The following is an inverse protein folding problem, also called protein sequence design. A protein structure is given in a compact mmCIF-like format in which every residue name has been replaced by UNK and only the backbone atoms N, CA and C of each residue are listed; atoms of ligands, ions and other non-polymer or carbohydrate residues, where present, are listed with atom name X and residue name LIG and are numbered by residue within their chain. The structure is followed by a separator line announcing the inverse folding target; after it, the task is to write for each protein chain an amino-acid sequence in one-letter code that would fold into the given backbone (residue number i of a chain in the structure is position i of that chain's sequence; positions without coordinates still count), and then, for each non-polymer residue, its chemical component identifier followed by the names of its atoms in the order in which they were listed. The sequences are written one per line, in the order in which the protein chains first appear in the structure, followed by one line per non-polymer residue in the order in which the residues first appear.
data_IF_515617796407
#
_entry.id   IF_515617796407
#
_cell.length_a   1.000
_cell.length_b   1.000
_cell.length_c   1.000
_cell.angle_alpha   90.00
_cell.angle_beta   90.00
_cell.angle_gamma   90.00
#
_symmetry.space_group_name_H-M   'P 1'
#
loop_
_entity.id
_entity.type
_entity.pdbx_description
1 polymer ?
#
# COMPACT_ATOMS: atom_id res chain seq x y z
N UNK A 1 -47.87 22.33 -35.57
CA UNK A 1 -48.52 23.44 -35.22
C UNK A 1 -50.26 23.16 -35.57
N UNK A 2 -50.85 23.52 -34.47
CA UNK A 2 -52.53 23.59 -34.08
C UNK A 2 -52.87 24.48 -35.74
N UNK A 3 -53.68 24.14 -36.49
CA UNK A 3 -54.36 24.77 -37.56
C UNK A 3 -55.45 26.33 -36.77
N UNK A 4 -54.83 27.28 -36.97
CA UNK A 4 -55.38 29.05 -36.23
C UNK A 4 -57.14 29.00 -36.51
N UNK A 5 -57.43 28.41 -37.91
CA UNK A 5 -58.95 28.67 -37.90
C UNK A 5 -59.48 27.72 -37.28
N UNK A 6 -59.60 26.16 -36.97
CA UNK A 6 -59.75 25.74 -35.99
C UNK A 6 -59.81 25.49 -34.82
N UNK A 7 -59.49 26.87 -34.05
CA UNK A 7 -59.53 27.26 -33.02
C UNK A 7 -60.47 28.43 -32.72
N UNK A 8 -60.87 29.02 -33.69
CA UNK A 8 -61.91 30.34 -33.81
C UNK A 8 -63.26 29.69 -33.84
N UNK A 9 -62.96 28.24 -34.57
CA UNK A 9 -64.42 27.97 -34.66
C UNK A 9 -65.00 27.23 -33.44
N UNK A 10 -64.25 26.80 -33.16
CA UNK A 10 -64.22 26.33 -31.37
C UNK A 10 -64.79 27.35 -29.90
N UNK A 11 -64.41 28.35 -30.20
CA UNK A 11 -65.19 29.62 -29.96
C UNK A 11 -66.51 30.20 -29.66
N UNK A 12 -66.76 30.11 -31.63
CA UNK A 12 -67.84 30.48 -31.61
C UNK A 12 -69.23 29.22 -31.82
N UNK A 13 -69.19 28.13 -31.41
CA UNK A 13 -69.87 26.86 -31.17
C UNK A 13 -70.86 27.48 -29.73
N UNK A 14 -72.26 27.06 -29.81
CA UNK A 14 -72.55 27.03 -28.58
C UNK A 14 -72.32 25.91 -27.50
N UNK A 15 -71.70 26.49 -26.48
CA UNK A 15 -71.45 25.24 -25.81
C UNK A 15 -72.48 25.21 -24.90
N UNK A 16 -72.85 23.99 -24.00
CA UNK A 16 -73.34 23.47 -22.74
C UNK A 16 -73.40 24.19 -21.64
N UNK A 17 -72.57 24.98 -21.63
CA UNK A 17 -72.25 26.19 -20.14
C UNK A 17 -71.68 27.74 -20.90
N UNK A 18 -72.23 28.72 -20.38
CA UNK A 18 -71.87 29.62 -20.58
C UNK A 18 -70.69 30.53 -20.76
N UNK A 19 -69.79 29.93 -21.29
CA UNK A 19 -68.39 30.21 -21.40
C UNK A 19 -68.22 31.55 -21.82
N UNK A 20 -68.00 32.75 -21.93
CA UNK A 20 -67.07 33.72 -22.12
C UNK A 20 -66.39 33.42 -23.05
N UNK A 21 -66.01 33.75 -24.07
CA UNK A 21 -64.77 33.60 -24.66
C UNK A 21 -63.45 34.25 -24.41
N UNK A 22 -63.47 35.09 -23.95
CA UNK A 22 -62.93 36.69 -23.42
C UNK A 22 -62.02 36.05 -22.02
N UNK A 23 -62.91 35.68 -20.98
CA UNK A 23 -62.14 35.15 -19.75
C UNK A 23 -61.62 33.92 -20.09
N UNK A 24 -61.63 33.15 -21.01
CA UNK A 24 -60.97 31.63 -21.43
C UNK A 24 -59.45 32.33 -21.95
N UNK A 25 -59.61 33.37 -22.46
CA UNK A 25 -58.36 33.78 -23.64
C UNK A 25 -57.86 34.56 -22.54
N UNK A 26 -57.88 35.31 -21.25
CA UNK A 26 -57.90 36.14 -20.00
C UNK A 26 -56.85 34.58 -19.76
N UNK A 27 -57.21 33.61 -19.37
CA UNK A 27 -56.62 32.91 -18.08
C UNK A 27 -55.63 32.43 -18.85
N UNK A 28 -55.92 31.65 -19.81
CA UNK A 28 -55.16 31.05 -20.84
C UNK A 28 -53.91 32.52 -20.67
N UNK A 29 -53.78 33.32 -21.18
CA UNK A 29 -53.11 34.04 -20.76
C UNK A 29 -52.08 34.49 -19.96
N UNK A 30 -52.69 34.19 -18.96
CA UNK A 30 -52.45 34.94 -17.61
C UNK A 30 -51.57 33.20 -17.34
N UNK A 31 -52.28 32.19 -17.40
CA UNK A 31 -51.63 30.84 -17.33
C UNK A 31 -49.96 30.79 -18.04
N UNK A 32 -49.85 31.14 -19.70
CA UNK A 32 -48.54 31.06 -20.02
C UNK A 32 -47.88 31.89 -19.16
N UNK A 33 -48.30 33.50 -19.06
CA UNK A 33 -47.09 34.54 -18.35
C UNK A 33 -46.75 33.56 -17.39
N UNK A 34 -47.53 33.05 -15.95
CA UNK A 34 -47.55 32.38 -14.98
C UNK A 34 -45.73 31.35 -15.35
N UNK A 35 -46.29 30.27 -16.44
CA UNK A 35 -45.97 29.58 -16.87
C UNK A 35 -43.93 29.82 -17.49
N UNK A 36 -44.18 30.78 -18.29
CA UNK A 36 -42.91 31.40 -18.77
C UNK A 36 -41.61 31.90 -17.74
N UNK A 37 -43.06 32.68 -16.86
CA UNK A 37 -42.07 32.99 -15.66
C UNK A 37 -41.14 31.67 -14.80
N UNK A 38 -42.11 30.83 -14.60
CA UNK A 38 -41.49 29.57 -13.81
C UNK A 38 -40.23 29.22 -14.77
N UNK A 39 -40.54 28.50 -15.91
CA UNK A 39 -39.14 28.60 -16.59
C UNK A 39 -38.24 29.51 -17.03
N UNK A 40 -38.12 30.76 -16.84
CA UNK A 40 -37.00 31.64 -16.37
C UNK A 40 -36.71 31.32 -15.31
N UNK A 41 -37.22 31.49 -13.57
CA UNK A 41 -36.50 30.84 -12.64
C UNK A 41 -35.78 29.81 -12.75
N UNK A 42 -36.30 28.53 -13.25
CA UNK A 42 -35.73 27.15 -13.85
C UNK A 42 -34.44 27.39 -14.30
N UNK A 43 -34.15 27.83 -15.74
CA UNK A 43 -33.29 28.13 -16.25
C UNK A 43 -32.51 28.70 -15.36
N UNK A 44 -32.51 29.71 -14.54
CA UNK A 44 -31.42 30.75 -13.91
C UNK A 44 -31.11 29.62 -12.88
N UNK A 45 -31.87 28.80 -11.93
CA UNK A 45 -31.32 28.17 -10.81
C UNK A 45 -30.53 27.01 -11.78
N UNK A 46 -30.87 26.35 -12.90
CA UNK A 46 -30.07 25.62 -13.53
C UNK A 46 -28.79 25.86 -13.96
N UNK A 47 -28.56 27.66 -14.50
CA UNK A 47 -27.53 28.14 -14.57
C UNK A 47 -26.52 28.18 -13.08
N UNK A 48 -26.58 28.25 -12.17
CA UNK A 48 -26.03 28.34 -11.06
C UNK A 48 -26.00 27.26 -10.58
N UNK A 49 -26.36 25.98 -11.18
CA UNK A 49 -26.29 25.03 -10.54
C UNK A 49 -24.89 24.22 -11.22
N UNK A 50 -25.11 24.86 -12.53
CA UNK A 50 -23.87 24.61 -13.51
C UNK A 50 -22.59 25.35 -12.99
N UNK A 51 -22.71 26.50 -12.39
CA UNK A 51 -22.05 27.50 -12.04
C UNK A 51 -20.88 26.43 -10.98
N UNK A 52 -21.62 26.27 -9.57
CA UNK A 52 -21.51 25.37 -8.59
C UNK A 52 -20.69 24.11 -8.79
N UNK A 53 -21.23 23.45 -9.92
CA UNK A 53 -20.65 22.14 -10.37
C UNK A 53 -18.92 22.85 -11.16
N UNK A 54 -18.99 23.46 -11.61
CA UNK A 54 -17.91 23.83 -12.04
C UNK A 54 -16.96 24.36 -10.99
N UNK A 55 -17.69 25.31 -10.20
CA UNK A 55 -16.59 25.72 -9.14
C UNK A 55 -15.94 24.53 -8.52
N UNK A 56 -16.67 23.40 -8.09
CA UNK A 56 -16.42 21.88 -7.84
C UNK A 56 -15.00 21.85 -7.91
N UNK A 57 -15.37 21.05 -9.36
CA UNK A 57 -14.36 20.99 -10.27
C UNK A 57 -13.12 20.90 -10.65
N UNK A 58 -13.43 22.29 -10.19
CA UNK A 58 -12.14 23.14 -10.20
C UNK A 58 -11.15 23.19 -9.14
N UNK A 59 -11.89 23.20 -7.56
CA UNK A 59 -11.72 22.98 -6.74
C UNK A 59 -10.91 21.42 -6.24
N UNK A 60 -11.80 20.41 -6.64
CA UNK A 60 -11.13 19.32 -6.98
C UNK A 60 -10.14 18.96 -7.91
N UNK A 61 -9.66 19.12 -8.79
CA UNK A 61 -8.63 19.45 -9.83
C UNK A 61 -7.04 20.29 -8.82
N UNK A 62 -7.54 21.45 -8.58
CA UNK A 62 -6.53 22.35 -7.82
C UNK A 62 -6.18 21.20 -6.64
N UNK A 63 -6.83 20.49 -5.89
CA UNK A 63 -6.61 19.78 -4.38
C UNK A 63 -5.67 18.42 -4.70
N UNK A 64 -5.95 17.76 -6.54
CA UNK A 64 -5.86 16.50 -7.09
C UNK A 64 -4.04 17.27 -7.35
N UNK A 65 -3.97 18.11 -8.06
CA UNK A 65 -2.42 18.56 -8.52
C UNK A 65 -1.83 18.77 -7.37
N UNK A 66 -2.02 19.28 -6.12
CA UNK A 66 -1.38 19.91 -5.29
C UNK A 66 -0.86 18.36 -4.59
N UNK A 67 -1.46 17.53 -4.50
CA UNK A 67 -1.49 15.92 -4.13
C UNK A 67 -0.09 15.40 -4.66
N UNK A 68 -0.65 15.44 -6.23
CA UNK A 68 0.34 14.51 -7.34
C UNK A 68 2.05 15.60 -7.01
N UNK A 69 1.89 16.63 -7.13
CA UNK A 69 3.33 17.42 -6.96
C UNK A 69 3.49 16.98 -5.42
N UNK A 70 3.21 17.16 -4.32
CA UNK A 70 3.32 16.88 -3.41
C UNK A 70 4.38 14.88 -3.59
N UNK A 71 3.36 14.57 -3.90
CA UNK A 71 4.03 12.87 -4.13
C UNK A 71 5.03 12.93 -5.14
N UNK A 72 4.95 13.79 -6.13
CA UNK A 72 6.50 13.84 -7.23
C UNK A 72 7.67 14.29 -6.17
N UNK A 73 7.51 15.37 -4.88
CA UNK A 73 8.88 15.90 -4.27
C UNK A 73 9.29 14.71 -3.88
N UNK A 74 8.53 14.26 -2.99
CA UNK A 74 8.64 13.24 -2.07
C UNK A 74 9.18 11.91 -2.61
N UNK A 75 8.82 11.45 -3.99
CA UNK A 75 9.40 10.56 -5.00
C UNK A 75 11.14 11.19 -5.01
N UNK A 76 10.82 12.20 -5.72
CA UNK A 76 12.34 12.96 -5.92
C UNK A 76 12.98 13.05 -4.50
N UNK A 77 12.62 13.17 -3.77
CA UNK A 77 13.43 13.07 -2.35
C UNK A 77 14.05 12.10 -2.11
N UNK A 78 13.39 10.86 -2.69
CA UNK A 78 14.05 9.48 -1.95
C UNK A 78 14.39 8.82 -2.95
N UNK A 79 14.45 9.27 -4.22
CA UNK A 79 15.47 8.83 -5.08
C UNK A 79 16.85 9.64 -5.00
N UNK A 80 16.63 10.76 -4.78
CA UNK A 80 17.63 11.45 -4.32
C UNK A 80 18.67 10.85 -3.34
N UNK A 81 18.03 10.42 -2.15
CA UNK A 81 18.91 10.17 -1.28
C UNK A 81 19.62 8.48 -1.46
N UNK A 82 18.31 7.84 -2.15
CA UNK A 82 18.98 6.99 -2.89
C UNK A 82 20.21 6.73 -3.63
N UNK A 83 20.62 7.74 -4.70
CA UNK A 83 21.63 7.92 -5.14
C UNK A 83 22.70 8.37 -4.81
N UNK A 84 22.54 9.34 -3.38
CA UNK A 84 23.55 9.77 -2.28
C UNK A 84 24.10 8.52 -2.01
N UNK A 85 23.42 7.54 -1.61
CA UNK A 85 23.77 6.54 -0.62
C UNK A 85 24.69 5.37 -1.51
N UNK A 86 24.13 5.35 -3.07
CA UNK A 86 24.58 4.37 -3.74
C UNK A 86 26.09 5.00 -4.09
N UNK A 87 26.51 6.30 -4.41
CA UNK A 87 27.44 7.17 -4.39
C UNK A 87 28.53 6.65 -3.59
N UNK A 88 27.98 6.84 -2.07
CA UNK A 88 28.98 6.51 -0.91
C UNK A 88 29.50 5.29 -0.80
N UNK A 89 28.63 4.46 -1.14
CA UNK A 89 28.82 2.71 -1.29
C UNK A 89 30.48 2.69 -2.80
N UNK A 90 30.04 3.43 -3.48
CA UNK A 90 31.15 3.21 -4.97
C UNK A 90 32.30 3.68 -4.03
N UNK A 91 32.29 4.84 -3.45
CA UNK A 91 33.46 5.48 -3.03
C UNK A 91 34.53 4.74 -2.14
N UNK A 92 33.28 4.10 -1.17
CA UNK A 92 33.74 3.10 -0.19
C UNK A 92 34.72 1.83 -0.79
N UNK A 93 33.98 1.34 -1.81
CA UNK A 93 34.50 0.45 -2.55
C UNK A 93 35.78 0.81 -3.23
N UNK A 94 35.75 1.95 -3.76
CA UNK A 94 37.21 2.58 -4.60
C UNK A 94 38.28 2.67 -3.57
N UNK A 95 38.18 2.91 -2.09
CA UNK A 95 38.92 2.94 -0.94
C UNK A 95 39.15 1.47 -0.86
N UNK A 96 38.13 0.56 -0.53
CA UNK A 96 38.69 -0.76 -0.68
C UNK A 96 39.77 -1.65 -1.66
N UNK A 97 39.16 -1.50 -2.54
CA UNK A 97 40.05 -1.69 -3.90
C UNK A 97 41.56 -0.74 -3.82
N UNK A 98 41.48 0.74 -3.45
CA UNK A 98 43.26 0.71 -3.35
C UNK A 98 43.91 0.09 -2.33
N UNK A 99 43.26 -0.03 -0.96
CA UNK A 99 43.90 -0.80 0.31
C UNK A 99 44.13 -2.43 -0.52
N UNK A 100 43.53 -2.93 -1.28
CA UNK A 100 43.68 -4.34 -1.49
C UNK A 100 44.80 -4.57 -2.24
N UNK A 101 45.01 -3.36 -3.47
CA UNK A 101 46.03 -3.10 -4.45
C UNK A 101 47.58 -3.06 -3.76
N UNK A 102 47.09 -1.99 -2.34
CA UNK A 102 48.59 -2.16 -1.71
C UNK A 102 49.12 -3.35 -1.26
N UNK A 103 48.09 -4.16 -0.45
CA UNK A 103 48.64 -5.32 0.04
C UNK A 103 49.19 -6.45 -1.30
N UNK A 104 48.29 -6.07 -2.25
CA UNK A 104 48.96 -7.12 -3.15
C UNK A 104 50.60 -6.85 -3.69
N UNK A 105 50.77 -5.59 -3.93
CA UNK A 105 52.12 -5.02 -4.28
C UNK A 105 52.96 -5.49 -2.64
N UNK A 106 52.75 -5.30 -1.48
CA UNK A 106 53.92 -5.57 -0.81
C UNK A 106 53.65 -7.41 -1.09
N UNK A 107 52.75 -7.97 -0.71
CA UNK A 107 53.25 -9.48 -1.24
C UNK A 107 53.97 -10.15 -2.22
N UNK A 108 53.78 -9.21 -3.64
CA UNK A 108 54.82 -9.14 -4.74
C UNK A 108 56.00 -9.19 -4.12
N UNK A 109 56.74 -7.95 -3.70
CA UNK A 109 58.02 -7.59 -3.05
C UNK A 109 58.07 -8.50 -2.09
N UNK A 110 57.95 -9.13 -1.37
CA UNK A 110 58.12 -10.00 -0.11
C UNK A 110 58.88 -11.35 -0.82
N UNK A 111 58.12 -11.90 -1.82
CA UNK A 111 57.69 -12.92 -2.61
C UNK A 111 59.36 -13.17 -3.51
N UNK A 112 59.58 -11.35 -4.00
CA UNK A 112 60.69 -11.11 -4.41
C UNK A 112 61.84 -11.52 -3.77
N UNK A 113 61.72 -11.11 -2.79
CA UNK A 113 62.89 -10.85 -1.49
C UNK A 113 63.28 -12.27 -1.54
N UNK A 114 62.59 -13.27 -0.88
CA UNK A 114 62.59 -14.50 -0.45
C UNK A 114 63.12 -15.45 -1.61
N UNK A 115 62.82 -15.20 -3.33
CA UNK A 115 63.12 -15.55 -4.37
C UNK A 115 64.54 -15.26 -4.38
N UNK A 116 65.29 -14.02 -3.89
CA UNK A 116 66.73 -13.69 -4.04
C UNK A 116 67.44 -14.52 -3.08
N UNK A 117 67.32 -14.73 -1.83
CA UNK A 117 67.69 -15.12 -0.50
C UNK A 117 68.10 -16.98 -1.05
N UNK A 118 66.64 -17.81 -1.77
CA UNK A 118 67.03 -18.99 -1.96
C UNK A 118 68.26 -19.77 -3.18
N UNK A 119 67.93 -18.60 -4.10
CA UNK A 119 69.16 -18.40 -5.05
C UNK A 119 70.63 -18.18 -4.88
N UNK A 120 70.55 -17.89 -3.53
CA UNK A 120 72.55 -17.90 -2.97
C UNK A 120 72.42 -18.99 -1.94
N UNK A 121 71.43 -19.79 -1.43
CA UNK A 121 71.89 -21.07 -0.20
C UNK A 121 71.76 -22.43 -1.65
N UNK A 122 71.44 -22.53 -3.20
CA UNK A 122 71.60 -23.15 -3.34
C UNK A 122 72.83 -23.34 -4.04
N UNK A 123 74.12 -23.45 -3.74
CA UNK A 123 75.40 -23.78 -4.49
C UNK A 123 76.51 -24.41 -3.22
N UNK A 124 75.63 -25.09 -2.41
CA UNK A 124 76.88 -25.83 -1.51
C UNK A 124 75.74 -26.56 -0.59
N UNK A 125 74.70 -27.82 -0.89
CA UNK A 125 74.56 -28.87 -0.68
C UNK A 125 73.57 -30.01 -1.36
N UNK A 126 74.27 -31.12 -1.78
CA UNK A 126 74.20 -32.50 -1.59
C UNK A 126 72.28 -32.89 -1.80
N UNK A 127 72.61 -33.29 -3.11
CA UNK A 127 72.82 -35.37 -2.57
C UNK A 127 71.90 -35.68 -1.38
N UNK A 128 70.97 -36.26 -2.00
CA UNK A 128 70.33 -37.58 -0.96
C UNK A 128 69.24 -36.60 0.30
N UNK A 129 68.17 -36.21 -0.05
CA UNK A 129 67.07 -37.53 1.27
C UNK A 129 65.88 -37.83 0.02
N UNK A 130 65.44 -38.49 -0.16
CA UNK A 130 64.06 -38.92 0.05
C UNK A 130 62.74 -38.47 0.30
N UNK A 131 61.73 -38.99 -1.06
CA UNK A 131 60.84 -38.22 -1.43
C UNK A 131 59.22 -38.67 -0.96
N UNK A 132 59.73 -38.21 0.68
CA UNK A 132 57.85 -37.66 1.19
C UNK A 132 57.28 -37.09 0.38
N UNK A 133 56.19 -37.62 -0.76
CA UNK A 133 55.25 -37.24 -2.05
C UNK A 133 54.65 -36.46 -0.84
N UNK A 134 54.37 -35.12 -1.38
CA UNK A 134 53.39 -33.97 -0.70
C UNK A 134 52.23 -34.57 -0.58
N UNK A 135 51.30 -35.59 -0.72
CA UNK A 135 50.26 -36.04 -0.63
C UNK A 135 50.42 -36.29 0.87
N UNK A 136 51.57 -36.94 1.32
CA UNK A 136 51.69 -37.50 3.52
C UNK A 136 51.25 -35.82 3.96
N UNK A 137 52.52 -34.81 3.18
CA UNK A 137 52.30 -33.15 3.76
C UNK A 137 51.07 -32.74 3.96
N UNK A 138 49.89 -33.20 3.12
CA UNK A 138 48.96 -32.17 3.24
C UNK A 138 47.45 -32.93 4.33
N UNK A 139 48.03 -34.03 4.28
CA UNK A 139 47.16 -35.08 4.68
C UNK A 139 47.38 -34.66 6.53
N UNK A 140 48.51 -34.40 6.83
CA UNK A 140 48.96 -34.23 7.70
C UNK A 140 48.43 -32.46 8.01
N UNK A 141 48.58 -31.38 7.74
CA UNK A 141 48.39 -30.40 7.98
C UNK A 141 46.74 -30.43 8.14
N UNK A 142 45.79 -31.13 7.25
CA UNK A 142 43.99 -31.13 7.96
C UNK A 142 43.86 -31.72 9.12
N UNK A 143 44.86 -32.71 9.27
CA UNK A 143 44.43 -33.32 10.64
C UNK A 143 44.83 -31.86 12.35
N UNK A 144 45.75 -31.17 11.47
CA UNK A 144 46.27 -30.15 12.72
C UNK A 144 44.82 -29.38 13.00
N UNK A 145 44.38 -29.09 11.80
CA UNK A 145 42.90 -27.99 11.71
C UNK A 145 41.98 -28.55 12.76
N UNK A 146 41.71 -29.56 13.18
CA UNK A 146 40.55 -30.56 13.66
C UNK A 146 40.73 -30.86 15.18
N UNK A 147 42.40 -30.05 15.83
CA UNK A 147 42.05 -30.82 17.14
C UNK A 147 42.19 -29.29 18.10
N UNK A 148 40.82 -28.79 18.92
CA UNK A 148 41.18 -28.13 20.05
C UNK A 148 40.55 -26.80 19.65
N UNK A 149 39.49 -26.43 19.67
CA UNK A 149 38.64 -25.22 20.19
C UNK A 149 37.86 -25.78 20.98
N UNK A 150 38.10 -25.36 22.04
CA UNK A 150 36.59 -25.34 22.82
C UNK A 150 36.40 -24.02 23.06
N UNK A 151 35.73 -24.00 22.09
CA UNK A 151 35.14 -22.57 22.27
C UNK A 151 34.05 -22.40 22.61
N UNK A 152 34.07 -21.32 24.15
CA UNK A 152 32.78 -21.14 24.97
C UNK A 152 32.10 -21.37 24.74
N UNK A 153 30.27 -21.89 24.92
CA UNK A 153 28.94 -21.66 24.43
C UNK A 153 28.30 -20.39 24.50
N UNK A 154 28.68 -19.59 24.11
CA UNK A 154 27.92 -18.30 23.85
C UNK A 154 26.87 -18.17 23.06
N UNK A 155 25.86 -19.26 23.13
CA UNK A 155 24.51 -18.62 22.61
C UNK A 155 24.80 -18.35 21.22
N UNK A 156 25.39 -19.72 20.43
CA UNK A 156 24.60 -19.71 18.84
C UNK A 156 23.41 -19.53 18.76
N UNK A 157 22.98 -18.47 18.68
CA UNK A 157 20.97 -18.48 17.83
C UNK A 157 20.92 -19.43 16.43
N UNK A 158 21.26 -20.49 16.58
CA UNK A 158 21.24 -21.72 15.75
C UNK A 158 20.31 -21.28 14.33
N UNK A 159 20.85 -20.59 13.58
CA UNK A 159 19.85 -20.17 12.55
C UNK A 159 19.56 -21.25 11.81
N UNK A 160 18.88 -21.54 12.28
CA UNK A 160 17.59 -22.85 11.42
C UNK A 160 17.29 -21.92 10.69
N UNK A 161 17.59 -22.55 9.74
CA UNK A 161 17.51 -22.16 8.16
C UNK A 161 16.24 -22.85 7.56
N UNK A 162 14.34 -21.90 8.17
CA UNK A 162 13.66 -22.59 8.16
C UNK A 162 12.61 -22.28 6.72
N UNK A 163 12.86 -23.04 5.82
CA UNK A 163 12.08 -22.92 4.17
C UNK A 163 10.50 -23.01 4.81
N UNK A 164 10.27 -23.25 5.99
CA UNK A 164 8.61 -23.53 6.48
C UNK A 164 8.58 -21.70 6.82
N UNK A 165 9.18 -21.16 7.30
CA UNK A 165 9.02 -19.68 7.98
C UNK A 165 9.08 -18.89 6.59
N UNK A 166 9.65 -19.09 5.21
CA UNK A 166 9.79 -18.39 4.28
C UNK A 166 8.44 -18.44 3.77
N UNK A 167 7.63 -19.73 3.57
CA UNK A 167 6.64 -20.12 2.93
C UNK A 167 5.32 -19.75 3.95
N UNK A 168 5.16 -19.70 5.12
CA UNK A 168 4.32 -18.78 6.13
C UNK A 168 4.42 -17.46 5.67
N UNK A 169 5.70 -16.90 5.72
CA UNK A 169 5.38 -15.32 5.72
C UNK A 169 4.81 -14.82 4.15
N UNK A 170 5.23 -15.75 2.82
CA UNK A 170 4.63 -15.52 1.96
C UNK A 170 3.00 -16.05 1.80
N UNK A 171 2.54 -16.91 2.65
CA UNK A 171 0.90 -17.01 2.41
C UNK A 171 0.58 -16.04 3.33
N UNK A 172 1.01 -15.36 4.54
CA UNK A 172 0.41 -13.99 4.85
C UNK A 172 0.20 -12.95 4.42
N UNK A 173 1.20 -12.91 3.43
CA UNK A 173 1.35 -11.58 2.46
C UNK A 173 0.11 -11.67 1.23
N UNK A 174 0.45 -12.83 0.94
CA UNK A 174 -0.82 -12.75 -0.01
C UNK A 174 -2.27 -13.03 1.02
N UNK A 175 -2.59 -13.24 2.02
CA UNK A 175 -3.59 -13.22 2.67
C UNK A 175 -4.11 -11.88 2.68
N UNK A 176 -2.92 -10.99 3.05
CA UNK A 176 -3.22 -9.73 3.00
C UNK A 176 -3.50 -8.82 1.81
N UNK A 177 -3.08 -9.13 0.96
CA UNK A 177 -3.06 -8.93 -0.42
C UNK A 177 -4.44 -8.99 -0.79
N UNK A 178 -4.87 -9.84 -0.82
CA UNK A 178 -6.28 -10.57 -0.64
C UNK A 178 -7.38 -9.63 -0.13
N UNK A 179 -7.45 -9.75 1.47
CA UNK A 179 -7.64 -8.31 2.23
C UNK A 179 -7.47 -7.44 1.53
N UNK A 180 -6.81 -6.52 1.12
CA UNK A 180 -6.65 -5.41 0.22
C UNK A 180 -7.63 -5.44 -0.59
N UNK A 181 -7.79 -6.33 -1.41
CA UNK A 181 -8.17 -6.31 -2.55
C UNK A 181 -10.21 -6.00 -2.10
N UNK A 182 -10.83 -6.53 -1.27
CA UNK A 182 -12.40 -6.37 -0.53
C UNK A 182 -12.22 -4.99 1.08
N UNK A 183 -10.92 -4.88 0.46
CA UNK A 183 -10.83 -3.49 2.12
C UNK A 183 -12.05 -2.84 1.63
N UNK A 184 -12.82 -2.13 3.54
CA UNK A 184 -13.85 -1.59 3.03
C UNK A 184 -13.41 -0.26 2.83
N UNK A 185 -14.00 0.77 2.25
CA UNK A 185 -13.83 2.06 1.94
C UNK A 185 -14.90 2.77 2.50
N UNK A 186 -14.82 3.96 2.64
CA UNK A 186 -15.55 5.10 3.36
C UNK A 186 -16.04 5.93 1.94
N UNK A 187 -17.46 5.88 1.55
CA UNK A 187 -17.95 6.85 0.58
C UNK A 187 -18.13 8.44 0.70
N UNK A 188 -17.19 8.91 0.62
CA UNK A 188 -17.65 10.88 0.56
C UNK A 188 -17.66 10.95 -0.25
N UNK A 189 -18.86 12.02 0.11
CA UNK A 189 -19.47 13.05 -0.90
C UNK A 189 -20.92 12.31 -1.29
N UNK A 190 -20.77 11.31 -1.63
CA UNK A 190 -21.90 10.55 -2.26
C UNK A 190 -23.17 10.48 -1.61
N UNK A 191 -24.25 11.42 -1.16
CA UNK A 191 -25.44 11.02 -0.79
C UNK A 191 -26.86 12.08 -0.46
N UNK A 192 -27.16 12.37 -1.91
CA UNK A 192 -28.18 12.55 -1.58
C UNK A 192 -29.32 12.67 -1.23
N UNK A 193 -30.52 13.11 -0.55
CA UNK A 193 -31.81 12.22 -0.12
C UNK A 193 -32.42 12.13 0.84
N UNK A 194 -31.55 12.63 2.26
CA UNK A 194 -32.20 12.42 3.14
C UNK A 194 -31.98 13.68 4.62
N UNK A 195 -33.15 14.26 5.19
CA UNK A 195 -32.62 15.41 5.69
C UNK A 195 -32.65 15.04 7.00
N UNK A 196 -30.66 15.45 7.24
CA UNK A 196 -30.18 14.96 8.50
C UNK A 196 -29.26 16.20 8.74
N UNK A 197 -28.80 16.18 9.97
CA UNK A 197 -27.63 17.06 10.41
C UNK A 197 -26.63 16.37 10.59
N UNK A 198 -25.51 16.50 9.74
CA UNK A 198 -24.37 15.83 9.80
C UNK A 198 -23.55 15.91 11.29
N UNK A 199 -23.47 15.09 12.19
CA UNK A 199 -23.16 14.69 13.16
C UNK A 199 -21.55 15.44 13.70
N UNK A 200 -21.03 15.52 12.37
CA UNK A 200 -19.77 16.32 12.60
C UNK A 200 -19.20 17.52 12.68
N UNK A 201 -19.30 17.90 11.12
CA UNK A 201 -19.72 19.58 10.17
C UNK A 201 -21.10 19.95 10.59
N UNK A 202 -22.02 19.43 11.02
CA UNK A 202 -23.38 20.11 11.22
C UNK A 202 -23.89 20.81 10.12
N UNK A 203 -23.77 19.92 9.24
CA UNK A 203 -23.97 20.50 7.38
C UNK A 203 -25.25 20.12 7.54
N UNK A 204 -26.45 20.49 6.69
CA UNK A 204 -27.66 20.07 7.19
C UNK A 204 -28.07 19.95 5.33
N UNK A 205 -28.66 18.18 5.38
CA UNK A 205 -29.17 17.66 4.21
C UNK A 205 -27.72 17.72 2.98
N UNK A 206 -26.95 18.01 3.19
CA UNK A 206 -25.87 17.61 1.97
C UNK A 206 -25.26 16.38 1.96
N UNK A 207 -25.29 15.74 3.39
CA UNK A 207 -24.59 14.24 2.86
C UNK A 207 -24.72 13.55 4.95
N UNK A 208 -24.94 12.21 4.51
CA UNK A 208 -24.64 11.17 5.59
C UNK A 208 -23.60 11.61 6.49
N UNK A 209 -23.61 11.24 7.86
CA UNK A 209 -22.74 11.47 8.65
C UNK A 209 -21.28 10.70 8.85
N UNK A 210 -21.92 9.24 8.09
CA UNK A 210 -20.80 8.55 7.46
C UNK A 210 -19.61 8.93 5.94
N UNK A 211 -20.42 9.60 5.64
CA UNK A 211 -20.33 10.26 4.49
C UNK A 211 -19.80 11.75 4.33
N UNK A 212 -18.99 12.20 5.57
CA UNK A 212 -18.79 13.78 5.68
C UNK A 212 -17.21 13.73 4.61
N UNK A 213 -17.47 15.32 4.49
CA UNK A 213 -15.91 15.74 3.51
C UNK A 213 -15.12 16.03 3.84
N UNK A 214 -15.96 16.81 5.56
CA UNK A 214 -15.14 17.82 6.16
C UNK A 214 -14.22 17.43 7.30
N UNK A 215 -14.83 15.89 7.67
CA UNK A 215 -14.39 14.51 8.99
C UNK A 215 -14.16 13.94 8.20
N UNK A 216 -12.78 13.24 7.98
CA UNK A 216 -12.90 11.64 7.12
C UNK A 216 -12.35 10.97 8.06
N UNK A 217 -10.91 11.42 8.63
CA UNK A 217 -9.96 10.52 9.77
C UNK A 217 -11.52 10.06 10.74
N UNK A 218 -11.09 9.11 11.04
CA UNK A 218 -11.93 8.35 12.17
C UNK A 218 -11.55 8.41 13.42
N UNK A 219 -10.37 8.84 13.67
CA UNK A 219 -10.18 9.50 15.32
C UNK A 219 -10.73 10.79 15.33
N UNK A 220 -10.52 11.61 14.11
CA UNK A 220 -11.05 12.90 14.71
C UNK A 220 -12.75 12.63 14.74
N UNK A 221 -13.31 11.93 13.68
CA UNK A 221 -14.79 11.95 14.28
C UNK A 221 -15.12 11.25 15.46
N UNK A 222 -13.83 10.35 16.45
CA UNK A 222 -14.60 9.81 17.63
C UNK A 222 -14.19 11.37 18.61
N UNK A 223 -13.09 12.16 18.41
CA UNK A 223 -12.86 13.49 19.02
C UNK A 223 -14.17 14.14 19.03
N UNK A 224 -14.78 14.82 18.13
CA UNK A 224 -15.74 15.17 17.94
C UNK A 224 -17.18 15.17 18.70
N UNK A 225 -17.19 13.39 18.33
CA UNK A 225 -18.27 12.94 19.34
C UNK A 225 -18.29 13.35 20.86
N UNK A 226 -16.55 12.68 21.10
CA UNK A 226 -17.11 13.09 22.92
C UNK A 226 -17.00 14.36 23.21
N UNK A 227 -16.98 15.38 22.40
CA UNK A 227 -16.33 16.39 22.84
C UNK A 227 -17.67 17.10 22.72
N UNK A 228 -18.93 16.62 21.80
CA UNK A 228 -20.49 17.10 21.30
C UNK A 228 -21.03 16.43 22.85
N UNK A 229 -20.71 15.33 22.85
CA UNK A 229 -21.24 14.26 24.36
C UNK A 229 -22.17 13.48 23.57
N UNK A 230 -21.82 13.35 22.63
CA UNK A 230 -22.92 12.31 21.59
C UNK A 230 -22.71 11.06 21.96
N UNK A 231 -23.70 10.04 21.76
CA UNK A 231 -23.36 8.56 22.05
C UNK A 231 -22.69 8.00 21.01
N UNK A 232 -21.84 6.92 21.28
CA UNK A 232 -20.79 6.64 20.41
C UNK A 232 -21.85 5.52 19.33
N UNK A 233 -22.88 5.15 20.09
CA UNK A 233 -23.69 3.90 19.15
C UNK A 233 -25.33 4.53 18.35
N UNK A 234 -25.13 5.17 18.56
CA UNK A 234 -26.53 6.34 17.62
C UNK A 234 -25.93 7.71 16.71
N UNK A 235 -25.01 8.06 17.49
CA UNK A 235 -24.74 9.65 17.28
C UNK A 235 -25.88 10.48 17.74
N UNK A 236 -26.68 10.44 18.35
CA UNK A 236 -27.59 11.08 19.33
C UNK A 236 -27.47 11.71 20.76
N UNK A 237 -27.97 12.38 21.37
CA UNK A 237 -27.52 12.72 22.96
C UNK A 237 -28.89 11.92 23.70
N UNK A 238 -28.44 10.34 24.12
CA UNK A 238 -28.53 9.88 24.84
C UNK A 238 -27.73 9.41 25.68
N UNK A 239 -28.05 9.14 27.07
CA UNK A 239 -26.58 8.93 28.11
C UNK A 239 -26.62 7.35 27.63
N UNK A 240 -25.07 7.00 27.71
CA UNK A 240 -24.35 6.05 26.83
C UNK A 240 -24.40 4.86 27.28
N UNK A 241 -25.07 4.37 28.52
CA UNK A 241 -25.42 3.47 29.38
C UNK A 241 -26.71 3.22 28.65
N UNK A 242 -27.24 3.39 28.73
CA UNK A 242 -29.25 3.77 28.28
C UNK A 242 -29.65 4.02 26.69
N UNK A 243 -28.56 3.53 26.00
CA UNK A 243 -29.02 3.51 24.53
C UNK A 243 -29.79 3.01 24.04
N UNK A 244 -31.03 3.31 23.48
CA UNK A 244 -32.10 2.86 22.90
C UNK A 244 -31.98 1.04 22.04
N UNK A 245 -30.61 1.81 21.13
CA UNK A 245 -29.95 0.90 19.92
C UNK A 245 -29.18 0.12 20.68
N UNK A 246 -30.07 -1.09 20.39
CA UNK A 246 -29.26 -2.18 20.48
C UNK A 246 -27.75 -1.76 20.06
N UNK A 247 -26.23 -2.86 20.19
CA UNK A 247 -25.45 -2.97 20.05
C UNK A 247 -25.54 -3.59 18.70
N UNK A 248 -24.79 -3.10 17.51
CA UNK A 248 -25.08 -3.65 16.23
C UNK A 248 -23.47 -3.55 15.53
N UNK A 249 -23.22 -5.03 15.08
CA UNK A 249 -22.36 -5.02 14.26
C UNK A 249 -21.84 -3.97 13.34
N UNK A 250 -21.05 -3.67 13.62
CA UNK A 250 -20.18 -2.47 12.25
C UNK A 250 -19.96 -2.98 11.06
N UNK A 251 -20.38 -2.22 9.78
CA UNK A 251 -21.05 -2.50 8.99
C UNK A 251 -19.22 -3.23 8.14
N UNK A 252 -17.73 -2.48 9.00
CA UNK A 252 -16.75 -2.35 8.20
C UNK A 252 -15.85 -3.20 9.05
N UNK A 253 -16.15 -3.70 10.00
CA UNK A 253 -15.29 -4.28 11.39
C UNK A 253 -16.37 -6.23 10.45
N UNK A 254 -17.37 -5.98 10.39
CA UNK A 254 -18.05 -6.95 10.11
C UNK A 254 -17.04 -7.88 8.97
N UNK A 255 -16.82 -6.74 7.82
CA UNK A 255 -15.82 -7.15 6.92
C UNK A 255 -14.67 -7.61 6.82
N UNK A 256 -14.16 -7.12 7.86
CA UNK A 256 -12.43 -7.41 8.28
C UNK A 256 -12.43 -8.67 9.52
N UNK A 257 -13.85 -9.14 9.76
CA UNK A 257 -13.53 -10.41 10.66
C UNK A 257 -13.23 -11.78 10.36
N UNK A 258 -12.53 -12.56 11.01
CA UNK A 258 -11.55 -13.57 10.69
C UNK A 258 -10.97 -13.82 9.80
N UNK A 259 -10.30 -12.32 9.43
CA UNK A 259 -8.92 -12.25 8.67
C UNK A 259 -7.82 -11.89 9.58
N UNK A 260 -6.72 -12.20 9.18
CA UNK A 260 -5.31 -11.82 9.70
C UNK A 260 -5.42 -10.30 10.05
N UNK A 261 -6.05 -9.33 9.52
CA UNK A 261 -6.17 -8.16 10.19
C UNK A 261 -7.54 -7.54 11.35
N UNK A 262 -7.92 -9.15 11.50
CA UNK A 262 -9.06 -8.67 12.32
C UNK A 262 -8.74 -8.08 13.72
N UNK A 263 -7.77 -7.84 13.84
CA UNK A 263 -6.82 -7.38 15.20
C UNK A 263 -6.58 -5.19 15.12
N UNK A 264 -7.46 -4.91 13.89
CA UNK A 264 -7.23 -3.54 13.44
C UNK A 264 -8.97 -3.33 13.96
N UNK A 265 -9.99 -4.09 14.00
CA UNK A 265 -11.21 -3.71 14.62
C UNK A 265 -11.58 -3.30 15.68
N UNK A 266 -11.91 -2.23 15.95
CA UNK A 266 -12.13 -2.21 17.68
C UNK A 266 -13.36 -3.21 18.42
N UNK A 267 -12.61 -3.32 19.35
CA UNK A 267 -13.36 -4.54 20.28
C UNK A 267 -14.66 -3.84 20.51
N UNK A 268 -14.92 -2.67 20.78
CA UNK A 268 -16.72 -2.65 21.14
C UNK A 268 -17.49 -1.84 20.11
N UNK A 269 -19.00 -2.52 20.25
CA UNK A 269 -19.95 -2.19 19.82
C UNK A 269 -19.79 -0.61 19.71
N UNK A 270 -19.75 0.14 17.96
CA UNK A 270 -19.24 1.46 17.80
C UNK A 270 -20.89 1.78 16.16
N UNK A 271 -20.94 3.05 16.10
CA UNK A 271 -21.74 3.69 14.65
C UNK A 271 -20.71 3.32 13.82
N UNK A 272 -21.05 3.37 12.77
CA UNK A 272 -20.02 2.90 11.76
C UNK A 272 -19.30 4.16 11.02
N UNK A 273 -19.89 5.55 11.06
CA UNK A 273 -19.28 6.62 10.78
C UNK A 273 -18.34 7.09 12.19
N UNK A 274 -18.02 6.43 13.34
CA UNK A 274 -16.59 6.34 13.82
C UNK A 274 -16.03 5.09 13.67
N UNK A 275 -15.94 4.29 12.59
CA UNK A 275 -15.05 2.97 12.68
C UNK A 275 -14.03 3.49 11.94
N UNK A 276 -12.86 2.94 12.49
CA UNK A 276 -11.10 3.63 11.80
C UNK A 276 -11.10 2.60 10.86
N UNK A 277 -11.72 1.20 10.80
CA UNK A 277 -11.04 0.43 9.86
C UNK A 277 -11.03 1.37 8.29
N UNK A 278 -11.82 1.80 7.71
CA UNK A 278 -11.96 2.25 6.48
C UNK A 278 -10.36 3.27 6.09
N UNK A 279 -9.93 3.42 7.56
CA UNK A 279 -8.77 4.78 6.95
C UNK A 279 -7.26 3.73 7.56
N UNK A 280 -7.76 2.73 8.21
CA UNK A 280 -6.54 1.81 8.09
C UNK A 280 -5.79 0.65 7.12
N UNK A 281 -6.80 1.25 5.86
CA UNK A 281 -5.85 1.05 4.65
C UNK A 281 -4.25 0.95 4.50
N UNK A 282 -3.87 2.15 4.86
CA UNK A 282 -2.68 2.21 5.37
C UNK A 282 -1.77 1.58 5.73
N UNK A 283 -2.06 1.01 6.70
CA UNK A 283 -1.25 0.10 8.21
C UNK A 283 -1.23 -1.25 7.04
N UNK A 284 -2.26 -1.67 7.15
CA UNK A 284 -2.43 -2.80 5.82
C UNK A 284 -1.41 -3.02 4.56
N UNK A 285 -1.10 -2.09 3.76
CA UNK A 285 0.19 -2.13 3.22
C UNK A 285 1.43 -1.61 3.84
N UNK A 286 1.23 -0.96 5.03
CA UNK A 286 2.62 -1.37 6.07
C UNK A 286 3.28 -2.70 6.30
N UNK A 287 1.99 -3.55 6.56
CA UNK A 287 2.41 -4.63 7.33
C UNK A 287 2.71 -5.67 5.85
N UNK A 288 1.96 -5.68 5.16
CA UNK A 288 2.50 -6.20 3.91
C UNK A 288 3.77 -5.97 3.46
N UNK A 289 4.16 -4.88 3.35
CA UNK A 289 5.46 -4.60 2.91
C UNK A 289 6.69 -4.74 4.00
N UNK A 290 6.48 -4.96 5.21
CA UNK A 290 7.25 -5.62 6.26
C UNK A 290 7.18 -6.95 5.84
N UNK A 291 6.36 -8.04 5.36
CA UNK A 291 6.50 -9.40 5.66
C UNK A 291 7.24 -9.58 4.13
N UNK A 292 6.94 -8.65 3.42
CA UNK A 292 7.74 -8.55 1.67
C UNK A 292 9.61 -8.50 2.18
N UNK A 293 9.74 -7.48 2.89
CA UNK A 293 11.19 -6.44 2.91
C UNK A 293 11.85 -7.80 4.14
N UNK A 294 11.19 -8.90 4.94
CA UNK A 294 11.29 -10.49 5.87
C UNK A 294 11.99 -11.05 5.16
N UNK A 295 10.87 -11.49 3.98
CA UNK A 295 10.84 -12.65 3.05
C UNK A 295 12.16 -12.12 2.20
N UNK A 296 12.40 -10.93 2.00
CA UNK A 296 13.90 -10.64 1.18
C UNK A 296 14.39 -10.93 1.77
N UNK A 297 15.14 -10.39 2.89
CA UNK A 297 15.99 -10.19 4.18
C UNK A 297 16.36 -11.94 4.40
N UNK A 298 15.50 -13.12 4.61
CA UNK A 298 15.57 -14.21 4.43
C UNK A 298 16.16 -14.94 3.37
N UNK A 299 16.23 -14.71 2.38
CA UNK A 299 17.01 -15.14 1.17
C UNK A 299 18.08 -14.87 0.75
N UNK A 300 18.31 -13.17 1.04
CA UNK A 300 19.67 -12.60 1.08
C UNK A 300 21.01 -13.50 2.12
N UNK A 301 19.85 -13.80 3.12
CA UNK A 301 20.93 -14.75 3.89
C UNK A 301 21.08 -16.00 3.50
N UNK A 302 20.51 -16.67 2.80
CA UNK A 302 20.81 -17.61 2.21
C UNK A 302 21.43 -17.59 1.02
N UNK A 303 21.15 -16.97 0.31
CA UNK A 303 22.49 -16.06 -0.86
C UNK A 303 23.80 -15.69 -0.79
N UNK A 304 24.06 -15.76 0.40
CA UNK A 304 25.00 -15.00 0.63
C UNK A 304 25.82 -16.46 1.41
N UNK A 305 26.50 -17.33 0.76
CA UNK A 305 27.80 -17.54 1.16
C UNK A 305 29.29 -17.20 0.75
N UNK A 306 29.90 -16.78 1.82
CA UNK A 306 31.25 -16.13 1.31
C UNK A 306 31.98 -17.12 2.01
N UNK A 307 33.14 -17.34 0.49
CA UNK A 307 34.06 -18.38 0.69
C UNK A 307 34.04 -20.05 1.15
N UNK A 308 33.07 -20.65 0.17
CA UNK A 308 33.47 -22.22 0.71
C UNK A 308 33.79 -22.37 -0.80
N UNK A 309 35.26 -22.62 -1.14
CA UNK A 309 35.84 -22.95 -2.05
C UNK A 309 36.30 -24.25 -1.83
N UNK A 310 34.86 -25.11 -2.43
CA UNK A 310 35.02 -26.54 -2.36
C UNK A 310 35.32 -26.91 -3.71
N UNK A 311 36.65 -27.18 -4.19
CA UNK A 311 37.32 -27.47 -5.26
C UNK A 311 36.69 -28.60 -5.11
N UNK A 312 35.93 -29.36 -5.35
CA UNK A 312 35.79 -30.79 -5.45
C UNK A 312 35.36 -31.03 -6.81
N UNK A 313 36.07 -31.55 -8.07
CA UNK A 313 35.85 -31.83 -9.32
C UNK A 313 35.12 -33.26 -9.41
N UNK A 314 34.02 -33.25 -8.56
CA UNK A 314 33.10 -34.71 -9.73
C UNK A 314 33.01 -34.46 -10.63
N UNK A 315 33.75 -34.96 -11.87
CA UNK A 315 32.63 -35.97 -13.01
C UNK A 315 31.84 -36.64 -12.80
N UNK A 316 30.68 -35.79 -12.96
CA UNK A 316 28.97 -36.24 -13.30
C UNK A 316 29.59 -36.86 -14.73
N UNK A 317 29.32 -38.31 -14.91
CA UNK A 317 29.54 -38.52 -16.45
C UNK A 317 28.04 -38.43 -16.68
N UNK A 318 27.07 -37.73 -17.31
CA UNK A 318 25.73 -37.79 -18.45
C UNK A 318 25.75 -39.27 -18.93
N UNK A 319 25.04 -40.30 -18.22
CA UNK A 319 24.51 -41.49 -19.07
C UNK A 319 23.14 -41.34 -19.42
N UNK A 320 23.31 -40.73 -20.58
CA UNK A 320 21.71 -41.22 -21.53
C UNK A 320 21.37 -42.38 -21.89
N UNK A 321 20.15 -42.58 -20.85
CA UNK A 321 18.96 -43.53 -21.76
C UNK A 321 17.59 -43.06 -20.91
N UNK A 322 17.11 -42.91 -21.82
CA UNK A 322 15.71 -42.88 -21.49
C UNK A 322 15.60 -43.21 -22.80
N UNK A 323 14.70 -44.55 -22.97
CA UNK A 323 14.13 -45.24 -23.82
C UNK A 323 12.13 -44.84 -23.74
N UNK A 324 12.03 -44.06 -24.41
CA UNK A 324 10.53 -43.73 -24.76
C UNK A 324 9.87 -45.26 -25.58
N UNK A 325 8.98 -45.64 -24.78
CA UNK A 325 8.15 -46.53 -25.25
C UNK A 325 7.07 -45.89 -25.40
N UNK A 326 6.51 -45.89 -26.81
CA UNK A 326 4.73 -45.55 -26.73
C UNK A 326 4.00 -46.97 -26.78
N UNK A 327 2.97 -46.84 -25.66
CA UNK A 327 1.65 -47.76 -26.38
C UNK A 327 0.82 -47.22 -26.76
#
# INVERSE_FOLDING_TARGET
MVNPTLRRDWLRKKHKFDVRADKVLDFVAQSTSNFERIVDELCKEKRRAEERLDDCMQLQEKQLFRILRKEMTVEAEVTAEQIRNLKEQVEQQEVRIANLKEIMHTREHEKMEETELNKKGATLERAQTETETDRDYFEKMIQEIQGDEEVTNEQEEECTDNPAQVVQLREQALELEQVLLKFPYRDIGDSSGVANVCAFCDAVDLHFSDSCPEVQDGHDRNAIVNRKGLCKRCLGKCPQDKCRFRPRDCYYCKRIRGTIIEDLAPQKGHHRALCVVPDLRGEVRVRMKRLEKKIEHLRSERGFKPGGVSTSRRSFKCDHNLTVTFN
#
